data_IF_152508434081
#
_entry.id   IF_152508434081
#
_cell.length_a   1.000
_cell.length_b   1.000
_cell.length_c   1.000
_cell.angle_alpha   90.00
_cell.angle_beta   90.00
_cell.angle_gamma   90.00
#
_symmetry.space_group_name_H-M   'P 1'
#
loop_
_entity.id
_entity.type
_entity.pdbx_description
1 polymer ?
#
# COMPACT_ATOMS: atom_id res chain seq x y z
N UNK A 1 0.52 7.41 -16.37
CA UNK A 1 -0.55 8.46 -16.21
C UNK A 1 0.06 9.59 -15.45
N UNK A 2 -0.11 10.58 -16.82
CA UNK A 2 0.01 12.00 -16.12
C UNK A 2 -0.92 13.14 -14.71
N UNK A 3 0.18 13.35 -13.78
CA UNK A 3 -0.16 14.44 -12.51
C UNK A 3 0.40 15.38 -12.01
N UNK A 4 -0.18 16.05 -11.62
CA UNK A 4 0.06 17.52 -11.27
C UNK A 4 0.54 17.07 -9.56
N UNK A 5 1.81 17.70 -9.41
CA UNK A 5 2.21 18.49 -8.12
C UNK A 5 2.43 19.87 -8.10
N UNK A 6 2.14 20.56 -7.04
CA UNK A 6 2.49 21.60 -6.58
C UNK A 6 3.60 21.71 -5.44
N UNK A 7 4.46 22.12 -5.98
CA UNK A 7 6.23 22.94 -5.68
C UNK A 7 6.32 24.50 -5.14
N UNK A 8 7.06 24.64 -4.48
CA UNK A 8 7.21 26.23 -4.23
C UNK A 8 7.64 26.55 -5.25
N UNK A 9 8.38 27.82 -5.34
CA UNK A 9 8.72 28.67 -6.87
C UNK A 9 10.31 27.75 -7.23
N UNK A 10 11.12 27.97 -5.68
CA UNK A 10 12.03 27.21 -5.71
C UNK A 10 12.64 25.84 -6.05
N UNK A 11 11.49 25.54 -5.97
CA UNK A 11 11.56 23.43 -6.86
C UNK A 11 11.53 22.66 -5.36
N UNK A 12 11.45 23.28 -4.32
CA UNK A 12 11.35 22.35 -3.35
C UNK A 12 10.19 22.27 -2.99
N UNK A 13 9.69 21.08 -2.03
CA UNK A 13 8.70 20.43 -1.93
C UNK A 13 7.79 20.86 -1.21
N UNK A 14 6.14 21.32 -1.36
CA UNK A 14 5.57 21.59 -0.99
C UNK A 14 4.29 20.70 0.45
N UNK A 15 4.84 20.48 1.48
CA UNK A 15 4.16 19.35 2.42
C UNK A 15 3.03 19.66 3.23
N UNK A 16 1.76 21.12 2.99
CA UNK A 16 1.16 21.50 3.36
C UNK A 16 -0.30 21.40 2.68
N UNK A 17 -0.04 20.95 1.82
CA UNK A 17 -1.20 20.45 0.34
C UNK A 17 -1.32 19.22 0.08
N UNK A 18 -2.32 18.54 -0.62
CA UNK A 18 -2.11 17.31 -1.58
C UNK A 18 -0.84 16.84 -2.41
N UNK A 19 -0.39 16.02 -2.21
CA UNK A 19 0.95 16.01 -2.84
C UNK A 19 0.78 16.01 -4.50
N UNK A 20 -0.78 15.29 -4.55
CA UNK A 20 -0.61 14.29 -6.12
C UNK A 20 -1.94 15.15 -6.53
N UNK A 21 -2.28 16.13 -7.54
CA UNK A 21 -3.59 15.66 -7.84
C UNK A 21 -4.13 15.12 -9.72
N UNK A 22 -5.28 14.93 -10.16
CA UNK A 22 -5.07 13.95 -11.30
C UNK A 22 -5.49 14.96 -12.34
N UNK A 23 -5.43 16.54 -12.66
CA UNK A 23 -5.43 17.38 -13.26
C UNK A 23 -4.83 19.10 -12.60
N UNK A 24 -4.83 19.50 -13.73
CA UNK A 24 -4.02 20.73 -13.46
C UNK A 24 -4.79 21.92 -13.27
N UNK A 25 -6.02 21.34 -13.34
CA UNK A 25 -7.43 22.63 -13.14
C UNK A 25 -7.47 22.32 -11.22
N UNK A 26 -7.64 20.80 -11.16
CA UNK A 26 -7.50 20.23 -9.33
C UNK A 26 -6.22 21.12 -8.96
N UNK A 27 -5.15 20.69 -9.57
CA UNK A 27 -4.08 21.18 -8.68
C UNK A 27 -4.14 23.02 -8.53
N UNK A 28 -4.62 23.59 -9.67
CA UNK A 28 -4.71 25.11 -9.46
C UNK A 28 -5.66 25.18 -8.18
N UNK A 29 -6.99 24.63 -8.59
CA UNK A 29 -7.96 24.97 -7.66
C UNK A 29 -7.16 24.68 -5.60
N UNK A 30 -7.27 23.59 -5.97
CA UNK A 30 -6.73 23.59 -4.45
C UNK A 30 -5.22 24.58 -3.68
N UNK A 31 -4.51 24.92 -4.99
CA UNK A 31 -3.44 25.79 -4.84
C UNK A 31 -4.30 27.06 -4.17
N UNK A 32 -5.19 27.63 -4.91
CA UNK A 32 -5.73 28.94 -4.85
C UNK A 32 -6.67 29.19 -3.63
N UNK A 33 -7.41 27.76 -3.02
CA UNK A 33 -8.24 27.33 -1.54
C UNK A 33 -6.92 27.83 -0.35
N UNK A 34 -5.92 26.93 -0.67
CA UNK A 34 -4.74 27.31 0.68
C UNK A 34 -4.22 28.62 0.52
N UNK A 35 -4.21 29.28 -0.67
CA UNK A 35 -3.84 30.98 -0.74
C UNK A 35 -4.48 31.56 -0.27
N UNK A 36 -6.14 31.37 -0.24
CA UNK A 36 -7.18 32.39 0.15
C UNK A 36 -7.06 32.06 1.61
N UNK A 37 -6.99 30.69 2.39
CA UNK A 37 -7.25 30.59 3.46
C UNK A 37 -6.18 31.24 4.25
N UNK A 38 -4.87 30.95 3.77
CA UNK A 38 -3.40 31.70 4.63
C UNK A 38 -3.74 33.03 4.84
N UNK A 39 -4.11 33.95 3.24
CA UNK A 39 -4.28 35.11 3.31
C UNK A 39 -5.73 35.80 3.80
N UNK A 40 -6.51 35.01 4.87
CA UNK A 40 -7.71 35.53 5.38
C UNK A 40 -7.92 36.53 6.29
N UNK A 41 -6.63 36.93 6.82
CA UNK A 41 -6.44 37.62 7.90
C UNK A 41 -5.04 38.49 7.47
N UNK A 42 -4.54 38.77 6.42
CA UNK A 42 -3.44 38.85 5.81
C UNK A 42 -3.41 40.14 5.01
N UNK A 43 -3.22 41.17 5.29
CA UNK A 43 -2.85 42.64 4.07
C UNK A 43 -1.72 42.15 2.98
N UNK A 44 -1.98 42.51 1.78
CA UNK A 44 -1.04 42.09 0.62
C UNK A 44 0.27 42.94 0.80
N UNK A 45 0.40 44.05 1.47
CA UNK A 45 2.07 44.06 1.90
C UNK A 45 2.59 43.43 3.45
N UNK A 46 2.11 42.66 3.37
CA UNK A 46 2.56 41.77 4.62
C UNK A 46 3.63 40.76 3.97
N UNK A 47 4.56 40.13 4.86
CA UNK A 47 5.72 39.72 4.64
C UNK A 47 5.51 37.98 4.30
N UNK A 48 4.35 37.54 5.01
CA UNK A 48 3.89 36.11 5.33
C UNK A 48 2.64 36.44 3.97
N UNK A 49 2.54 37.35 3.34
CA UNK A 49 1.27 37.14 2.03
C UNK A 49 1.39 36.01 0.97
N UNK A 50 0.78 35.26 0.75
CA UNK A 50 1.19 34.21 -0.86
C UNK A 50 0.56 34.77 -1.55
N UNK A 51 1.22 34.63 -2.87
CA UNK A 51 0.94 35.07 -4.15
C UNK A 51 1.01 33.26 -4.98
N UNK A 52 0.35 33.29 -5.75
CA UNK A 52 0.22 31.70 -6.86
C UNK A 52 1.52 32.09 -7.30
N UNK A 53 2.39 33.01 -7.60
CA UNK A 53 3.88 33.06 -8.02
C UNK A 53 4.79 32.06 -7.14
N UNK A 54 4.30 32.21 -5.89
CA UNK A 54 5.74 31.32 -5.12
C UNK A 54 5.22 29.99 -4.75
N UNK A 55 4.53 29.14 -5.81
CA UNK A 55 4.20 27.74 -5.98
C UNK A 55 4.10 27.61 -7.82
N UNK A 56 4.40 26.06 -8.27
CA UNK A 56 5.32 26.01 -9.45
C UNK A 56 3.69 24.68 -9.17
N UNK A 57 3.06 24.45 -10.66
CA UNK A 57 2.41 22.99 -11.05
C UNK A 57 3.18 22.49 -11.97
N UNK A 58 3.66 21.31 -11.42
CA UNK A 58 4.52 20.34 -12.29
C UNK A 58 3.70 19.30 -12.39
N UNK A 59 3.91 19.05 -14.26
CA UNK A 59 3.52 17.84 -14.35
C UNK A 59 4.68 16.97 -14.56
N UNK A 60 4.06 15.79 -13.52
CA UNK A 60 5.27 14.19 -13.03
C UNK A 60 4.52 12.96 -13.96
N UNK A 61 5.06 12.32 -14.51
CA UNK A 61 4.74 10.85 -15.14
C UNK A 61 4.53 10.09 -13.98
N UNK A 62 3.36 9.58 -13.18
CA UNK A 62 2.91 9.32 -12.40
C UNK A 62 2.28 7.50 -12.62
N UNK A 63 3.01 6.60 -11.48
CA UNK A 63 2.69 4.92 -11.82
C UNK A 63 2.01 4.72 -11.25
N UNK A 64 1.01 4.03 -11.28
CA UNK A 64 0.06 3.41 -10.11
C UNK A 64 1.07 2.75 -9.05
N UNK A 65 0.86 2.14 -8.25
CA UNK A 65 1.08 1.14 -7.77
C UNK A 65 1.14 0.30 -7.78
N UNK A 66 0.54 -0.11 -8.13
CA UNK A 66 0.09 -1.66 -8.70
C UNK A 66 1.38 -1.73 -10.08
N UNK A 67 2.03 -0.93 -10.57
CA UNK A 67 3.25 -0.76 -11.80
C UNK A 67 4.46 -0.62 -11.13
N UNK A 68 4.50 0.14 -9.59
CA UNK A 68 6.25 0.13 -9.09
C UNK A 68 6.10 -1.08 -8.25
N UNK A 69 4.91 -1.67 -7.69
CA UNK A 69 5.06 -2.47 -6.10
C UNK A 69 4.43 -3.70 -6.99
N UNK A 70 5.29 -4.87 -7.60
CA UNK A 70 4.66 -5.42 -8.54
C UNK A 70 5.49 -7.17 -7.95
N UNK A 71 6.38 -7.11 -6.82
CA UNK A 71 6.66 -8.05 -6.46
C UNK A 71 7.28 -7.81 -4.75
N UNK A 72 7.54 -8.92 -3.98
CA UNK A 72 7.89 -9.03 -2.89
C UNK A 72 9.24 -8.11 -2.47
N UNK A 73 10.26 -8.08 -3.38
CA UNK A 73 11.27 -7.30 -3.20
C UNK A 73 10.64 -5.55 -3.72
N UNK A 74 10.03 -5.63 -5.05
CA UNK A 74 9.91 -3.79 -5.15
C UNK A 74 9.08 -3.15 -3.35
N UNK A 75 8.52 -4.28 -2.92
CA UNK A 75 7.22 -3.58 -2.02
C UNK A 75 8.49 -3.89 -0.48
N UNK A 76 9.23 -4.51 -0.56
CA UNK A 76 10.55 -4.02 0.61
C UNK A 76 11.18 -2.81 0.66
N UNK A 77 11.55 -2.59 -0.76
CA UNK A 77 12.54 -1.41 -1.40
C UNK A 77 11.46 -0.18 -0.76
N UNK A 78 9.94 0.21 -0.96
CA UNK A 78 8.65 1.25 -0.42
C UNK A 78 9.03 1.23 0.56
N UNK A 79 9.25 0.06 1.75
CA UNK A 79 9.13 -0.13 2.87
C UNK A 79 10.21 0.64 3.65
N UNK A 80 11.16 0.98 2.90
CA UNK A 80 12.43 1.81 3.37
C UNK A 80 13.96 1.01 3.17
N UNK A 81 14.45 -0.10 2.16
CA UNK A 81 15.13 -0.66 1.78
C UNK A 81 16.04 -1.11 2.34
N UNK A 82 16.18 -1.22 3.02
CA UNK A 82 16.97 -1.96 4.56
C UNK A 82 16.16 -3.57 4.69
N UNK A 83 17.03 -3.98 4.64
CA UNK A 83 16.28 -5.68 4.61
C UNK A 83 16.07 -4.91 6.73
N UNK A 84 15.09 -5.12 6.81
CA UNK A 84 14.19 -5.22 8.37
C UNK A 84 15.19 -6.57 8.52
N UNK A 85 15.83 -6.72 9.84
CA UNK A 85 16.65 -8.08 10.47
C UNK A 85 15.50 -9.02 10.60
N UNK A 86 14.28 -8.88 11.08
CA UNK A 86 13.06 -9.31 11.28
C UNK A 86 12.34 -10.06 10.31
N UNK A 87 12.39 -9.11 8.66
CA UNK A 87 12.48 -9.71 7.80
C UNK A 87 13.17 -11.04 6.86
N UNK A 88 14.49 -11.01 6.63
CA UNK A 88 15.64 -11.29 6.44
C UNK A 88 15.44 -12.78 7.52
N UNK A 89 15.32 -13.02 8.88
CA UNK A 89 15.54 -13.85 9.67
C UNK A 89 14.00 -14.48 9.42
N UNK A 90 13.47 -14.29 9.09
CA UNK A 90 11.64 -14.37 9.11
C UNK A 90 11.58 -15.70 7.77
N UNK A 91 12.06 -14.68 6.41
CA UNK A 91 12.05 -15.72 5.31
C UNK A 91 13.05 -16.65 5.21
N UNK A 92 14.34 -16.61 5.90
CA UNK A 92 15.58 -17.66 5.64
C UNK A 92 15.13 -18.70 7.32
N UNK A 93 13.83 -18.37 8.02
CA UNK A 93 13.48 -19.12 8.95
C UNK A 93 12.20 -20.27 7.75
N UNK A 94 11.47 -19.69 7.66
CA UNK A 94 10.05 -20.28 6.83
C UNK A 94 10.71 -21.23 5.16
N UNK A 95 12.19 -20.23 4.45
CA UNK A 95 12.69 -21.45 3.53
C UNK A 95 13.46 -22.21 4.01
N UNK A 96 13.77 -22.89 5.41
CA UNK A 96 14.88 -23.96 5.70
C UNK A 96 15.97 -23.54 6.07
N UNK A 97 16.57 -22.40 5.49
CA UNK A 97 17.58 -21.82 5.86
C UNK A 97 17.96 -21.17 6.93
N UNK A 98 18.25 -22.64 7.88
CA UNK A 98 18.69 -22.03 9.81
C UNK A 98 19.75 -20.95 10.01
N UNK A 99 19.03 -20.15 10.43
CA UNK A 99 20.08 -18.80 10.99
C UNK A 99 19.82 -19.57 12.70
N UNK A 100 21.01 -19.41 13.00
CA UNK A 100 21.38 -20.05 14.70
C UNK A 100 21.11 -18.67 15.38
N UNK A 101 19.65 -18.34 15.18
CA UNK A 101 19.51 -17.61 16.59
C UNK A 101 18.80 -18.55 17.71
N UNK A 102 19.35 -18.53 18.99
CA UNK A 102 18.94 -18.90 19.71
C UNK A 102 17.62 -19.14 20.08
N UNK A 103 17.31 -18.45 20.35
CA UNK A 103 15.39 -18.34 20.53
C UNK A 103 14.50 -18.90 19.15
N UNK A 104 15.47 -18.51 17.66
CA UNK A 104 14.34 -18.91 16.56
C UNK A 104 14.44 -20.41 16.13
N UNK A 105 15.44 -21.18 16.56
CA UNK A 105 15.70 -22.70 16.08
C UNK A 105 14.34 -23.25 17.04
N UNK A 106 14.11 -22.75 18.16
CA UNK A 106 12.69 -23.35 18.42
C UNK A 106 11.15 -23.10 17.52
N UNK A 107 11.04 -22.14 17.01
CA UNK A 107 10.05 -22.24 15.76
C UNK A 107 9.93 -22.88 14.70
N UNK A 108 11.54 -23.14 14.09
CA UNK A 108 11.63 -23.85 13.13
C UNK A 108 11.54 -25.29 13.14
N UNK A 109 11.26 -26.09 14.38
CA UNK A 109 11.31 -27.76 14.55
C UNK A 109 10.08 -27.67 14.30
N UNK A 110 8.89 -26.14 15.18
CA UNK A 110 7.81 -27.04 14.83
C UNK A 110 6.98 -26.57 13.64
N UNK A 111 7.27 -25.86 12.94
CA UNK A 111 6.42 -25.82 11.64
C UNK A 111 6.43 -27.12 10.95
N UNK A 112 5.73 -27.32 10.26
CA UNK A 112 5.42 -28.30 9.65
C UNK A 112 6.11 -28.33 7.79
N UNK A 113 6.91 -28.52 7.43
CA UNK A 113 7.58 -28.34 5.99
C UNK A 113 6.30 -28.39 4.77
N UNK A 114 5.47 -29.04 5.14
CA UNK A 114 4.33 -28.71 3.88
C UNK A 114 3.72 -27.50 4.36
N UNK A 115 3.70 -26.79 5.39
CA UNK A 115 3.19 -25.25 5.36
C UNK A 115 3.94 -24.57 5.07
N UNK A 116 5.51 -24.56 4.83
CA UNK A 116 5.98 -23.41 4.54
C UNK A 116 6.05 -22.36 3.06
N UNK A 117 5.26 -23.66 2.39
CA UNK A 117 5.56 -22.81 1.35
C UNK A 117 4.22 -21.86 1.47
N UNK A 118 3.55 -21.76 2.26
CA UNK A 118 2.19 -21.59 2.13
C UNK A 118 2.10 -20.05 3.16
N UNK A 119 3.23 -20.14 4.26
CA UNK A 119 3.84 -19.66 4.99
C UNK A 119 3.91 -18.53 4.28
N UNK A 120 5.50 -18.54 3.73
CA UNK A 120 6.28 -17.86 2.48
C UNK A 120 5.67 -17.24 2.18
N UNK A 121 4.46 -17.66 1.06
CA UNK A 121 3.70 -16.77 0.04
C UNK A 121 2.85 -15.99 1.02
N UNK A 122 2.16 -16.13 2.30
CA UNK A 122 1.40 -15.20 3.25
C UNK A 122 2.41 -13.91 3.58
N UNK A 123 3.70 -13.95 4.38
CA UNK A 123 4.33 -13.18 4.20
C UNK A 123 4.77 -12.10 3.15
N UNK A 124 4.78 -12.66 2.04
CA UNK A 124 5.09 -11.56 0.47
C UNK A 124 3.75 -10.93 0.65
N UNK A 125 2.65 -11.50 0.20
CA UNK A 125 1.21 -11.21 0.38
C UNK A 125 1.30 -9.45 1.49
N UNK A 126 1.63 -9.83 3.01
CA UNK A 126 1.08 -8.96 4.01
C UNK A 126 2.16 -7.80 3.22
N UNK A 127 3.36 -8.22 3.10
CA UNK A 127 4.43 -7.27 3.16
C UNK A 127 4.24 -6.04 1.58
N UNK A 128 4.00 -6.74 0.59
CA UNK A 128 3.18 -6.05 -0.27
C UNK A 128 1.77 -5.16 -0.40
N UNK A 129 0.93 -6.07 0.28
CA UNK A 129 0.13 -5.12 0.76
C UNK A 129 -0.14 -3.97 1.94
N UNK A 130 1.25 -4.35 2.52
CA UNK A 130 1.87 -2.99 3.04
C UNK A 130 2.51 -2.13 2.67
N UNK A 131 3.00 -2.16 1.82
CA UNK A 131 3.43 -1.36 0.67
C UNK A 131 2.47 -0.57 0.02
N UNK A 132 1.67 -1.34 -0.72
CA UNK A 132 0.43 -0.74 -1.57
C UNK A 132 -0.46 0.75 -0.68
N UNK A 133 -0.76 -0.06 1.07
CA UNK A 133 -1.25 0.38 1.83
C UNK A 133 -0.55 2.04 2.03
N UNK A 134 0.79 2.17 2.23
CA UNK A 134 1.32 3.00 2.58
C UNK A 134 1.21 3.90 1.53
N UNK A 135 1.83 3.48 -0.01
CA UNK A 135 1.38 4.52 -0.82
C UNK A 135 0.20 4.99 -1.44
N UNK A 136 -0.92 4.37 -1.02
CA UNK A 136 -2.54 4.74 -1.02
C UNK A 136 -2.28 5.36 0.39
N UNK A 137 -1.74 5.66 1.24
CA UNK A 137 -1.91 6.70 2.73
C UNK A 137 -2.95 6.04 3.26
N UNK A 138 -3.12 4.32 2.85
CA UNK A 138 -4.50 4.14 3.86
C UNK A 138 -3.87 2.86 4.86
N UNK A 139 -4.23 3.62 6.22
CA UNK A 139 -4.35 2.82 7.74
C UNK A 139 -5.50 2.08 8.20
N UNK A 140 -5.77 1.01 7.52
CA UNK A 140 -7.10 0.09 8.26
C UNK A 140 -7.00 0.27 9.43
N UNK A 141 -8.41 0.84 9.97
CA UNK A 141 -8.58 1.42 11.80
C UNK A 141 -10.37 0.29 11.71
N UNK A 142 -9.54 -0.44 12.28
CA UNK A 142 -10.55 -1.48 12.93
C UNK A 142 -11.89 -1.31 13.90
N UNK A 143 -11.35 0.13 14.10
CA UNK A 143 -12.57 1.23 15.62
C UNK A 143 -13.40 2.00 14.79
N UNK A 144 -12.81 2.36 13.51
CA UNK A 144 -13.73 3.20 12.57
C UNK A 144 -14.96 2.69 11.80
N UNK A 145 -15.91 2.68 12.28
CA UNK A 145 -16.69 1.58 11.32
C UNK A 145 -17.11 2.16 10.56
N UNK A 146 -16.91 3.54 10.20
CA UNK A 146 -17.38 3.89 8.84
C UNK A 146 -16.51 3.79 7.79
N UNK A 147 -15.11 3.18 7.82
CA UNK A 147 -13.97 2.86 7.06
C UNK A 147 -14.11 1.90 6.36
N UNK A 148 -14.35 2.00 4.89
CA UNK A 148 -15.09 0.51 4.12
C UNK A 148 -13.52 -0.19 4.32
N UNK A 149 -13.06 -1.43 4.81
CA UNK A 149 -12.29 -2.29 4.18
C UNK A 149 -12.64 -3.27 2.94
N UNK A 150 -12.02 -3.36 2.61
CA UNK A 150 -12.09 -3.51 0.84
C UNK A 150 -10.97 -5.17 0.65
N UNK A 151 -11.74 -6.20 0.32
CA UNK A 151 -10.29 -6.93 0.39
C UNK A 151 -11.04 -8.26 -0.87
N UNK A 152 -9.99 -8.91 -1.30
CA UNK A 152 -10.23 -9.54 -2.31
C UNK A 152 -10.63 -11.08 -2.34
N UNK A 153 -11.57 -11.59 -2.89
CA UNK A 153 -12.59 -13.07 -2.78
C UNK A 153 -12.11 -13.56 -3.80
N UNK A 154 -12.17 -15.18 -3.48
CA UNK A 154 -11.62 -16.05 -4.52
C UNK A 154 -12.77 -17.10 -4.69
N UNK A 155 -12.73 -17.66 -5.92
CA UNK A 155 -13.03 -19.06 -6.18
C UNK A 155 -12.51 -19.93 -6.53
N UNK A 156 -13.08 -21.26 -6.42
CA UNK A 156 -12.07 -22.42 -7.15
C UNK A 156 -12.37 -22.51 -8.62
N UNK A 157 -11.56 -22.72 -9.48
CA UNK A 157 -11.68 -22.80 -10.97
C UNK A 157 -11.10 -24.48 -11.31
N UNK A 158 -12.05 -25.28 -11.94
CA UNK A 158 -11.37 -26.53 -11.62
C UNK A 158 -10.36 -26.30 -12.79
N UNK A 159 -10.78 -25.80 -14.23
CA UNK A 159 -9.78 -25.66 -15.58
C UNK A 159 -8.95 -25.10 -15.27
N UNK A 160 -9.02 -24.18 -14.34
CA UNK A 160 -7.56 -23.21 -13.85
C UNK A 160 -6.72 -24.41 -12.76
N UNK A 161 -7.10 -25.17 -12.20
CA UNK A 161 -6.92 -26.19 -11.28
C UNK A 161 -6.38 -24.99 -10.29
N UNK A 162 -7.30 -24.03 -9.83
CA UNK A 162 -6.82 -23.61 -8.67
C UNK A 162 -7.93 -22.49 -8.26
N UNK A 163 -7.20 -21.55 -7.65
CA UNK A 163 -8.41 -20.49 -7.18
C UNK A 163 -8.09 -19.09 -8.31
N UNK A 164 -9.15 -18.74 -8.40
CA UNK A 164 -9.37 -17.32 -9.61
C UNK A 164 -9.48 -16.13 -8.57
N UNK A 165 -9.53 -14.66 -9.11
CA UNK A 165 -10.21 -14.09 -8.38
C UNK A 165 -12.07 -13.88 -8.96
N UNK A 166 -12.96 -13.83 -8.02
CA UNK A 166 -14.33 -13.78 -7.93
C UNK A 166 -14.79 -12.00 -7.89
N UNK A 167 -14.51 -11.83 -7.42
CA UNK A 167 -15.06 -10.76 -6.59
C UNK A 167 -13.99 -9.59 -5.57
N UNK A 168 -14.59 -8.37 -5.14
CA UNK A 168 -14.18 -7.76 -4.01
C UNK A 168 -15.66 -8.04 -2.79
N UNK A 169 -14.84 -8.04 -1.88
CA UNK A 169 -16.08 -8.01 -0.80
C UNK A 169 -15.68 -7.08 0.41
N UNK A 170 -16.59 -6.18 0.97
CA UNK A 170 -16.33 -5.26 2.46
C UNK A 170 -16.56 -5.78 3.72
N UNK A 171 -15.58 -5.30 4.56
CA UNK A 171 -16.07 -5.92 5.95
C UNK A 171 -15.96 -4.46 6.44
N UNK A 172 -17.27 -4.32 7.55
CA UNK A 172 -17.26 -2.79 8.47
C UNK A 172 -16.73 -3.20 9.67
N UNK A 173 -16.50 -2.05 10.67
CA UNK A 173 -15.19 -2.35 11.64
C UNK A 173 -15.31 -3.31 12.50
N UNK A 174 -16.51 -3.75 12.59
CA UNK A 174 -17.03 -4.88 13.45
C UNK A 174 -16.92 -6.50 12.82
N UNK A 175 -16.49 -6.75 11.52
CA UNK A 175 -16.82 -7.91 11.03
C UNK A 175 -15.72 -8.32 11.56
N UNK A 176 -15.46 -9.65 11.26
CA UNK A 176 -14.82 -10.66 11.35
C UNK A 176 -13.82 -10.63 10.78
N UNK A 177 -12.81 -10.51 10.34
CA UNK A 177 -11.56 -10.43 9.69
C UNK A 177 -10.64 -11.72 9.41
N UNK A 178 -11.16 -12.30 7.34
CA UNK A 178 -10.90 -13.32 7.52
C UNK A 178 -9.54 -13.51 7.47
N UNK A 179 -8.54 -12.34 7.33
CA UNK A 179 -6.92 -12.03 7.18
C UNK A 179 -6.77 -10.78 8.06
N UNK A 180 -7.61 -10.23 8.45
CA UNK A 180 -7.31 -9.29 9.55
C UNK A 180 -6.59 -7.78 8.73
N UNK A 181 -6.40 -7.22 9.56
CA UNK A 181 -6.11 -5.36 8.44
C UNK A 181 -4.37 -5.54 7.65
N UNK A 182 -4.14 -7.08 7.45
CA UNK A 182 -3.09 -7.10 6.66
C UNK A 182 -3.45 -7.12 5.37
N UNK A 183 -4.58 -7.50 5.24
CA UNK A 183 -4.75 -8.05 3.10
C UNK A 183 -6.17 -7.17 3.33
N UNK A 184 -6.19 -5.82 3.81
CA UNK A 184 -7.70 -5.26 3.20
C UNK A 184 -6.88 -3.71 2.50
N UNK A 185 -8.07 -2.89 1.98
CA UNK A 185 -7.87 -2.06 1.37
C UNK A 185 -8.37 -0.76 0.85
N UNK A 186 -7.96 0.19 0.77
CA UNK A 186 -8.99 1.35 0.72
C UNK A 186 -10.03 1.48 -0.17
N UNK A 187 -10.26 0.80 -1.45
CA UNK A 187 -11.47 0.66 -2.68
C UNK A 187 -11.33 -0.87 -2.61
N UNK A 188 -12.76 -1.19 -3.44
CA UNK A 188 -12.91 -2.25 -3.93
C UNK A 188 -11.67 -2.36 -5.44
N UNK A 189 -11.79 -1.31 -5.95
CA UNK A 189 -10.45 -1.51 -7.36
C UNK A 189 -8.90 -1.78 -7.06
N UNK A 190 -8.94 -1.20 -5.07
CA UNK A 190 -7.35 -1.99 -5.59
C UNK A 190 -7.52 -3.21 -4.52
N UNK A 191 -8.25 -3.80 -3.97
CA UNK A 191 -8.44 -5.02 -3.47
C UNK A 191 -8.96 -6.31 -4.95
N UNK A 192 -8.95 -5.73 -5.72
CA UNK A 192 -9.54 -6.48 -7.21
C UNK A 192 -7.94 -6.61 -8.02
N UNK A 193 -7.40 -5.48 -7.95
CA UNK A 193 -6.08 -5.19 -8.89
C UNK A 193 -4.95 -6.69 -8.18
N UNK A 194 -5.26 -6.36 -6.21
CA UNK A 194 -3.95 -6.88 -5.40
C UNK A 194 -4.28 -8.05 -6.00
N UNK A 195 -5.79 -8.68 -5.61
CA UNK A 195 -6.12 -10.43 -5.84
C UNK A 195 -5.77 -10.95 -7.01
N UNK A 196 -5.81 -10.23 -8.47
CA UNK A 196 -5.65 -10.24 -9.51
C UNK A 196 -3.79 -10.70 -9.67
N UNK A 197 -3.49 -9.30 -9.65
CA UNK A 197 -1.86 -9.56 -9.60
C UNK A 197 -1.25 -10.53 -9.28
N UNK A 198 -1.56 -11.04 -7.90
CA UNK A 198 -1.04 -11.98 -7.00
C UNK A 198 -1.41 -13.11 -6.68
N UNK A 199 -2.34 -13.33 -7.60
CA UNK A 199 -3.23 -14.94 -7.99
C UNK A 199 -2.00 -16.36 -7.53
N UNK A 200 -0.88 -15.83 -8.02
CA UNK A 200 0.00 -17.28 -7.74
C UNK A 200 0.22 -16.92 -6.33
N UNK A 201 0.61 -16.33 -5.59
CA UNK A 201 0.47 -16.41 -4.19
C UNK A 201 -0.65 -16.60 -3.61
N UNK A 202 -1.30 -16.47 -4.17
CA UNK A 202 -2.59 -16.72 -3.15
C UNK A 202 -2.83 -18.00 -3.44
N UNK A 203 -2.67 -18.91 -4.65
CA UNK A 203 -2.97 -20.18 -5.11
C UNK A 203 -1.89 -20.98 -3.90
N UNK A 204 -0.57 -20.64 -3.78
CA UNK A 204 0.47 -21.27 -3.00
C UNK A 204 0.02 -21.19 -1.31
N UNK A 205 -1.29 -20.07 -0.93
CA UNK A 205 -1.53 -20.02 0.34
C UNK A 205 -2.81 -21.11 0.45
N UNK A 206 -4.08 -21.21 -0.61
CA UNK A 206 -4.97 -22.00 -0.34
C UNK A 206 -4.90 -23.64 -1.03
N UNK A 207 -3.58 -23.68 -2.02
CA UNK A 207 -3.88 -25.21 -2.63
C UNK A 207 -2.47 -26.02 -1.43
N UNK A 208 -2.20 -25.66 -0.35
CA UNK A 208 -0.80 -26.59 -0.47
C UNK A 208 -0.02 -27.39 -1.01
N UNK A 209 0.42 -27.12 -2.43
CA UNK A 209 1.56 -27.82 -3.17
C UNK A 209 2.60 -27.54 -2.61
#
# INVERSE_FOLDING_TARGET
MKKYIIKNADGSDQSEMQAIHESRKEAGETLMDYICDHNEDLDVDDDDYLSPFDFALEEVEYKDVNEVITDFESARKALGGKPNADFTVSTKILSGNVVHLNDVARLVTDINPKHIKALIALNELFTIAQAWNKEDGFVPDFSDWQQNKWFPWFKYDKDAAGFVYAITNTAPANATANFGSRLCFKSSARAAQFGKQFIDLWNDVFLFR
#
